data_IF_265450573197
#
_entry.id   IF_265450573197
#
_cell.length_a   1.000
_cell.length_b   1.000
_cell.length_c   1.000
_cell.angle_alpha   90.00
_cell.angle_beta   90.00
_cell.angle_gamma   90.00
#
_symmetry.space_group_name_H-M   'P 1'
#
loop_
_entity.id
_entity.type
_entity.pdbx_description
1 polymer ?
#
# COMPACT_ATOMS: atom_id res chain seq x y z
N UNK A 1 23.41 -11.26 2.14
CA UNK A 1 23.10 -10.80 3.03
C UNK A 1 21.64 -9.07 3.29
N UNK A 2 22.25 -8.25 2.96
CA UNK A 2 21.64 -6.71 2.41
C UNK A 2 20.67 -7.26 1.78
N UNK A 3 20.65 -7.97 0.37
CA UNK A 3 20.30 -8.23 -0.52
C UNK A 3 18.61 -8.69 0.03
N UNK A 4 19.19 -9.97 0.78
CA UNK A 4 17.99 -10.68 1.38
C UNK A 4 16.82 -9.59 2.38
N UNK A 5 17.64 -8.82 2.68
CA UNK A 5 16.60 -7.51 4.06
C UNK A 5 15.89 -7.09 2.77
N UNK A 6 16.14 -6.88 1.96
CA UNK A 6 15.87 -5.40 0.98
C UNK A 6 14.70 -6.52 -0.25
N UNK A 7 14.80 -7.52 0.37
CA UNK A 7 14.30 -8.57 -0.68
C UNK A 7 12.99 -8.59 0.55
N UNK A 8 13.04 -8.86 1.65
CA UNK A 8 11.81 -8.89 2.36
C UNK A 8 11.10 -7.56 2.91
N UNK A 9 11.84 -6.78 2.77
CA UNK A 9 11.51 -4.92 3.08
C UNK A 9 10.26 -5.08 2.06
N UNK A 10 10.64 -4.88 0.62
CA UNK A 10 9.97 -4.67 -0.53
C UNK A 10 8.76 -5.63 -0.76
N UNK A 11 8.46 -6.94 0.37
CA UNK A 11 7.82 -8.20 -0.06
C UNK A 11 6.93 -6.93 1.21
N UNK A 12 7.41 -7.47 2.24
CA UNK A 12 6.18 -6.31 3.73
C UNK A 12 5.63 -5.42 2.94
N UNK A 13 6.49 -4.59 2.40
CA UNK A 13 5.74 -3.41 1.85
C UNK A 13 4.63 -3.67 0.86
N UNK A 14 5.27 -4.09 -0.35
CA UNK A 14 3.59 -4.56 -1.09
C UNK A 14 2.89 -5.77 -1.09
N UNK A 15 3.04 -6.08 0.33
CA UNK A 15 1.82 -6.64 1.12
C UNK A 15 1.11 -6.01 1.89
N UNK A 16 1.20 -5.07 2.81
CA UNK A 16 0.75 -3.89 3.13
C UNK A 16 -0.21 -3.70 2.00
N UNK A 17 0.34 -2.85 0.71
CA UNK A 17 -0.80 -2.27 -0.46
C UNK A 17 -1.77 -3.42 -0.80
N UNK A 18 -1.52 -4.43 -1.41
CA UNK A 18 -2.61 -5.31 -1.60
C UNK A 18 -2.90 -5.48 -0.63
N UNK A 19 -3.03 -5.69 0.56
CA UNK A 19 -3.99 -6.23 1.53
C UNK A 19 -4.83 -4.76 1.86
N UNK A 20 -4.13 -3.68 1.90
CA UNK A 20 -5.36 -2.56 2.07
C UNK A 20 -5.90 -2.49 0.85
N UNK A 21 -5.31 -2.73 -0.15
CA UNK A 21 -6.12 -2.35 -1.32
C UNK A 21 -7.32 -3.21 -1.62
N UNK A 22 -7.52 -4.64 -1.14
CA UNK A 22 -8.42 -5.56 -1.53
C UNK A 22 -10.01 -4.58 -0.33
N UNK A 23 -9.32 -4.41 0.77
CA UNK A 23 -10.03 -3.89 2.03
C UNK A 23 -10.85 -2.71 1.65
N UNK A 24 -10.31 -1.93 1.21
CA UNK A 24 -10.71 -0.81 0.11
C UNK A 24 -11.74 -1.53 -0.79
N UNK A 25 -11.08 -2.29 -1.85
CA UNK A 25 -12.43 -2.69 -3.35
C UNK A 25 -13.53 -3.20 -2.41
N UNK A 26 -13.71 -3.23 -0.91
CA UNK A 26 -14.87 -3.95 -0.15
C UNK A 26 -16.21 -2.81 -0.14
N UNK A 27 -15.66 -1.68 -0.46
CA UNK A 27 -16.50 -0.56 -0.19
C UNK A 27 -16.89 0.38 -1.60
N UNK A 28 -16.24 -0.96 -2.55
CA UNK A 28 -17.26 -0.39 -4.20
C UNK A 28 -18.33 -0.75 -4.23
N UNK A 29 -19.54 0.32 -4.63
CA UNK A 29 -20.88 0.41 -4.38
C UNK A 29 -21.28 0.35 -3.03
N UNK A 30 -20.49 0.20 -1.89
CA UNK A 30 -21.16 0.83 -1.06
C UNK A 30 -20.88 2.16 0.11
N UNK A 31 -20.18 2.90 -0.67
CA UNK A 31 -19.51 4.27 -0.51
C UNK A 31 -20.85 5.08 0.60
N UNK A 32 -20.58 6.10 0.90
CA UNK A 32 -21.51 7.06 1.75
C UNK A 32 -22.26 8.01 0.64
N UNK A 33 -21.59 8.08 -0.09
CA UNK A 33 -21.80 9.13 -1.47
C UNK A 33 -20.86 8.59 -2.91
N UNK A 34 -21.56 8.80 -3.86
CA UNK A 34 -21.35 7.97 -4.96
C UNK A 34 -19.70 8.65 -5.69
N UNK A 35 -19.20 10.46 -5.16
CA UNK A 35 -17.87 10.72 -5.12
C UNK A 35 -16.75 9.77 -4.41
N UNK A 36 -17.29 9.41 -3.14
CA UNK A 36 -16.42 8.38 -2.36
C UNK A 36 -16.49 7.06 -2.87
N UNK A 37 -17.55 6.31 -3.66
CA UNK A 37 -17.50 5.43 -4.13
C UNK A 37 -16.30 5.62 -5.25
N UNK A 38 -16.58 6.39 -6.24
CA UNK A 38 -15.13 6.50 -6.89
C UNK A 38 -13.76 7.10 -6.73
N UNK A 39 -13.61 7.44 -5.56
CA UNK A 39 -12.64 8.07 -4.57
C UNK A 39 -12.10 6.30 -4.29
N UNK A 40 -12.71 5.89 -3.52
CA UNK A 40 -12.16 4.30 -3.13
C UNK A 40 -11.98 3.45 -3.93
N UNK A 41 -12.47 3.01 -5.16
CA UNK A 41 -11.47 2.73 -6.43
C UNK A 41 -10.52 3.61 -6.72
N UNK A 42 -9.92 4.68 -7.16
CA UNK A 42 -8.92 5.30 -7.48
C UNK A 42 -8.06 4.88 -5.95
N UNK A 43 -8.05 4.72 -5.17
CA UNK A 43 -7.25 4.07 -3.89
C UNK A 43 -6.66 3.32 -3.99
N UNK A 44 -7.83 2.54 -3.84
CA UNK A 44 -7.38 1.22 -4.26
C UNK A 44 -6.16 0.49 -5.71
N UNK A 45 -6.54 1.42 -6.55
CA UNK A 45 -5.97 1.20 -7.97
C UNK A 45 -4.54 1.59 -7.64
N UNK A 46 -4.16 2.63 -6.86
CA UNK A 46 -2.95 3.41 -6.39
C UNK A 46 -2.20 2.55 -5.44
N UNK A 47 -3.00 1.51 -4.53
CA UNK A 47 -2.30 0.95 -3.93
C UNK A 47 -1.76 -0.20 -4.59
N UNK A 48 -2.58 -1.02 -5.61
CA UNK A 48 -1.80 -1.73 -6.19
C UNK A 48 -0.81 -1.61 -7.40
N UNK A 49 -0.68 -0.16 -7.35
CA UNK A 49 0.44 -0.10 -8.46
C UNK A 49 1.35 0.27 -7.47
N UNK A 50 1.20 0.41 -6.55
CA UNK A 50 2.34 0.65 -5.40
C UNK A 50 2.88 -0.64 -5.13
N UNK A 51 1.99 -1.73 -4.59
CA UNK A 51 2.69 -2.93 -4.62
C UNK A 51 3.50 -3.31 -5.66
N UNK A 52 2.64 -3.27 -7.15
CA UNK A 52 3.60 -3.45 -8.28
C UNK A 52 5.04 -2.98 -7.96
N UNK A 53 5.13 -2.09 -8.21
CA UNK A 53 6.24 -1.21 -7.89
C UNK A 53 7.63 -1.90 -7.35
N UNK A 54 6.95 -1.97 -5.94
CA UNK A 54 7.75 -2.70 -4.99
C UNK A 54 8.42 -3.94 -5.21
N UNK A 55 7.14 -5.11 -6.19
CA UNK A 55 7.65 -6.74 -6.44
C UNK A 55 8.09 -6.68 -7.83
N UNK A 56 8.05 -5.19 -9.12
CA UNK A 56 9.16 -5.30 -9.69
C UNK A 56 10.39 -5.11 -9.29
N UNK A 57 10.37 -4.01 -8.19
CA UNK A 57 12.32 -3.95 -7.54
C UNK A 57 12.30 -5.46 -7.27
N UNK A 58 12.02 -6.24 -6.55
CA UNK A 58 12.20 -7.40 -5.90
C UNK A 58 12.70 -8.57 -6.99
N UNK A 59 11.70 -8.50 -8.09
CA UNK A 59 12.24 -9.25 -9.65
C UNK A 59 13.66 -8.74 -9.86
N UNK A 60 14.07 -7.86 -9.80
CA UNK A 60 15.45 -7.48 -10.11
C UNK A 60 16.13 -8.05 -9.45
N UNK A 61 16.01 -8.62 -8.26
CA UNK A 61 16.46 -8.95 -7.16
C UNK A 61 17.21 -10.26 -7.50
N UNK A 62 15.73 -10.96 -6.86
CA UNK A 62 16.02 -12.17 -7.16
C UNK A 62 14.88 -13.05 -8.38
N UNK A 63 14.62 -12.44 -9.56
CA UNK A 63 13.77 -12.99 -10.67
C UNK A 63 12.44 -13.56 -10.52
N UNK A 64 11.71 -13.15 -8.82
CA UNK A 64 10.46 -13.75 -8.55
C UNK A 64 9.82 -13.19 -10.02
N UNK A 65 8.31 -13.65 -9.50
CA UNK A 65 7.33 -13.13 -10.38
C UNK A 65 6.37 -12.45 -9.33
N UNK A 66 5.71 -11.23 -10.18
CA UNK A 66 5.16 -10.42 -8.70
C UNK A 66 3.31 -11.16 -8.91
N UNK A 67 3.20 -11.55 -9.81
CA UNK A 67 1.81 -12.53 -9.87
C UNK A 67 1.38 -13.87 -8.88
N UNK A 68 2.76 -14.61 -9.15
CA UNK A 68 2.50 -15.57 -8.38
C UNK A 68 2.88 -15.32 -6.68
N UNK A 69 3.39 -14.21 -6.38
CA UNK A 69 3.50 -13.39 -4.94
C UNK A 69 2.19 -13.06 -4.59
N UNK A 70 1.23 -12.46 -5.45
CA UNK A 70 0.18 -12.02 -5.16
C UNK A 70 -0.61 -13.20 -4.74
N UNK A 71 -1.22 -13.82 -5.80
CA UNK A 71 -1.72 -14.76 -6.25
C UNK A 71 -1.48 -16.29 -5.38
N UNK A 72 -0.54 -16.99 -5.55
CA UNK A 72 -0.19 -18.44 -5.35
C UNK A 72 0.46 -18.61 -4.05
N UNK A 73 1.05 -17.61 -2.80
CA UNK A 73 1.33 -17.64 -1.60
C UNK A 73 0.35 -18.08 -0.35
N UNK A 74 0.27 -18.80 0.10
CA UNK A 74 -0.22 -19.46 1.10
C UNK A 74 -0.56 -17.69 1.82
N UNK A 75 -1.76 -17.64 2.80
CA UNK A 75 -2.24 -15.98 3.55
C UNK A 75 -1.02 -16.38 4.77
N UNK A 76 -0.55 -17.54 5.19
CA UNK A 76 0.30 -16.91 5.97
C UNK A 76 1.65 -16.88 5.95
N UNK A 77 2.09 -16.47 4.60
CA UNK A 77 3.34 -16.07 3.94
C UNK A 77 3.44 -14.46 3.55
N UNK A 78 2.52 -14.13 3.96
CA UNK A 78 2.19 -12.94 3.85
C UNK A 78 2.79 -12.31 5.03
N UNK A 79 3.45 -10.64 4.77
CA UNK A 79 3.85 -10.34 5.88
C UNK A 79 3.47 -8.67 6.27
N UNK A 80 2.23 -8.12 6.09
CA UNK A 80 1.63 -7.43 6.31
C UNK A 80 1.59 -6.86 7.40
N UNK A 81 1.26 -5.99 7.69
CA UNK A 81 0.68 -5.15 9.10
C UNK A 81 -0.63 -5.72 9.69
N UNK A 82 -1.14 -6.00 10.36
CA UNK A 82 -2.33 -6.01 11.39
C UNK A 82 -3.19 -5.20 10.84
N UNK A 83 -3.02 -3.62 11.18
CA UNK A 83 -3.61 -2.66 10.82
C UNK A 83 -4.52 -2.91 9.61
N UNK A 84 -3.85 -3.15 8.36
CA UNK A 84 -4.46 -3.40 6.98
C UNK A 84 -5.67 -4.81 7.25
N UNK A 85 -4.90 -5.54 7.91
CA UNK A 85 -6.03 -6.90 6.94
C UNK A 85 -7.57 -7.00 8.70
N UNK A 86 -7.20 -5.81 9.02
CA UNK A 86 -8.64 -5.48 10.19
C UNK A 86 -9.76 -5.47 9.27
N UNK A 87 -11.04 -5.87 9.22
CA UNK A 87 -12.15 -5.99 8.85
C UNK A 87 -12.45 -4.60 8.41
N UNK A 88 -13.32 -4.50 7.39
CA UNK A 88 -13.83 -2.18 7.13
C UNK A 88 -14.30 -2.05 8.09
N UNK A 89 -15.08 -2.40 8.88
CA UNK A 89 -16.26 -2.13 9.79
C UNK A 89 -16.68 -0.92 9.13
N UNK A 90 -17.26 0.19 9.81
CA UNK A 90 -18.05 1.23 9.24
C UNK A 90 -17.24 1.93 8.78
N UNK A 91 -17.80 3.21 7.89
CA UNK A 91 -17.09 3.93 6.93
C UNK A 91 -15.74 5.11 7.90
N UNK A 92 -16.09 5.15 9.03
CA UNK A 92 -15.89 6.07 10.22
C UNK A 92 -14.35 5.27 10.63
N UNK A 93 -14.37 3.33 10.60
CA UNK A 93 -13.38 2.73 11.15
C UNK A 93 -12.22 2.72 9.74
N UNK A 94 -13.14 2.75 8.91
CA UNK A 94 -11.97 2.59 7.38
C UNK A 94 -11.05 4.12 7.02
N UNK A 95 -11.78 5.24 7.15
CA UNK A 95 -11.03 5.91 7.21
C UNK A 95 -10.07 6.29 7.89
N UNK A 96 -10.15 6.17 9.37
CA UNK A 96 -9.13 6.61 10.87
C UNK A 96 -8.21 5.54 9.96
N UNK A 97 -8.78 4.10 9.99
CA UNK A 97 -7.39 3.51 9.36
C UNK A 97 -7.12 3.66 8.31
N UNK A 98 -7.22 4.04 7.51
CA UNK A 98 -7.03 4.64 5.95
C UNK A 98 -5.98 5.91 6.64
N UNK A 99 -6.29 6.72 7.43
CA UNK A 99 -5.55 8.01 7.72
C UNK A 99 -4.44 7.77 8.48
N UNK A 100 -4.17 6.78 9.83
CA UNK A 100 -3.24 6.18 10.29
C UNK A 100 -2.25 5.62 9.22
N UNK A 101 -2.82 4.66 7.92
CA UNK A 101 -1.52 4.30 7.28
C UNK A 101 -1.03 4.90 6.02
N UNK A 102 -1.50 6.25 5.65
CA UNK A 102 -1.20 7.04 5.17
C UNK A 102 -0.64 8.28 5.87
N UNK A 103 -0.35 8.23 7.58
CA UNK A 103 0.18 8.78 7.86
C UNK A 103 1.93 7.94 7.81
N UNK A 104 1.57 6.68 8.25
CA UNK A 104 3.12 6.28 8.40
C UNK A 104 3.55 5.69 6.88
N UNK A 105 2.58 5.83 5.52
CA UNK A 105 3.54 5.85 4.50
C UNK A 105 4.04 6.72 4.17
N UNK A 106 3.41 8.06 4.49
CA UNK A 106 4.01 9.37 4.05
C UNK A 106 5.44 9.58 4.97
N UNK A 107 4.97 8.89 6.13
CA UNK A 107 6.80 9.48 7.16
C UNK A 107 7.90 8.55 6.61
N UNK A 108 7.45 7.12 6.09
CA UNK A 108 8.40 6.17 5.55
C UNK A 108 8.85 6.57 3.80
N UNK A 109 7.97 6.68 3.34
CA UNK A 109 8.36 7.27 1.89
C UNK A 109 9.20 8.61 2.22
N UNK A 110 8.98 9.38 2.84
CA UNK A 110 9.81 10.69 3.37
C UNK A 110 11.34 10.40 3.63
N UNK A 111 11.61 9.11 3.99
CA UNK A 111 12.85 9.09 4.90
C UNK A 111 13.22 7.76 3.44
N UNK A 112 12.56 7.32 2.49
CA UNK A 112 12.77 6.20 1.59
C UNK A 112 13.72 6.44 0.45
N UNK A 113 13.13 8.12 0.26
CA UNK A 113 13.16 8.65 -0.87
C UNK A 113 14.79 9.09 -1.18
N UNK A 114 15.52 8.91 0.56
CA UNK A 114 16.91 9.50 0.61
C UNK A 114 17.45 8.15 0.42
N UNK A 115 17.59 6.98 0.31
CA UNK A 115 18.13 5.56 0.43
C UNK A 115 18.90 5.45 -0.65
N UNK A 116 19.90 4.81 -0.33
CA UNK A 116 21.43 4.85 -0.98
C UNK A 116 21.29 3.65 -2.00
N UNK A 117 19.85 3.09 -2.14
CA UNK A 117 19.65 2.51 -2.69
C UNK A 117 18.82 3.13 -3.72
N UNK A 118 19.24 3.52 -5.15
CA UNK A 118 18.56 4.65 -6.24
C UNK A 118 17.32 3.64 -6.74
N UNK A 119 17.25 2.24 -6.91
CA UNK A 119 15.49 2.01 -7.66
C UNK A 119 14.65 2.16 -6.54
N UNK A 120 15.06 1.82 -5.10
CA UNK A 120 13.93 2.26 -4.12
C UNK A 120 14.04 3.52 -3.94
N UNK A 121 14.99 4.61 -3.88
CA UNK A 121 14.57 6.17 -4.11
C UNK A 121 13.54 6.55 -4.79
N UNK A 122 13.62 5.78 -6.19
CA UNK A 122 12.91 6.64 -7.65
C UNK A 122 11.55 5.78 -7.36
N UNK A 123 11.44 4.70 -6.67
CA UNK A 123 9.87 4.28 -6.49
C UNK A 123 9.45 5.01 -5.12
N UNK A 124 10.25 5.42 -4.40
CA UNK A 124 9.09 6.27 -3.36
C UNK A 124 9.47 7.13 -3.17
N UNK A 125 9.72 8.12 -4.17
CA UNK A 125 9.79 9.57 -4.97
C UNK A 125 8.26 9.86 -5.65
N UNK A 126 7.96 8.37 -6.68
CA UNK A 126 6.76 8.09 -7.29
C UNK A 126 5.51 8.03 -6.24
N UNK A 127 5.74 6.69 -5.76
CA UNK A 127 5.12 6.76 -4.63
C UNK A 127 4.36 8.12 -3.76
N UNK A 128 4.85 8.95 -2.99
CA UNK A 128 4.85 9.62 -2.16
C UNK A 128 3.44 10.68 -2.94
N UNK A 129 4.17 11.00 -4.04
CA UNK A 129 3.33 12.08 -4.84
C UNK A 129 1.66 11.43 -4.90
N UNK A 130 1.29 10.14 -5.01
CA UNK A 130 -0.07 9.22 -4.62
C UNK A 130 -0.65 9.58 -2.66
N UNK A 131 0.59 8.91 -2.10
CA UNK A 131 0.24 9.47 -1.08
C UNK A 131 -0.20 10.70 -0.28
N UNK A 132 -0.13 11.60 -0.79
CA UNK A 132 -0.07 13.02 -0.29
C UNK A 132 -1.03 13.18 -0.47
N UNK A 133 -1.90 12.82 -1.87
CA UNK A 133 -3.45 12.53 -2.08
C UNK A 133 -4.24 12.09 -1.17
N UNK A 134 -3.75 10.75 -0.69
CA UNK A 134 -4.60 9.53 0.18
C UNK A 134 -4.30 10.29 1.00
N UNK A 135 -3.41 10.99 1.76
CA UNK A 135 -3.70 11.47 3.12
C UNK A 135 -4.11 12.72 3.32
N UNK A 136 -4.34 13.55 2.33
CA UNK A 136 -4.94 14.59 1.88
C UNK A 136 -6.58 14.52 2.33
N UNK A 137 -7.24 12.80 1.30
CA UNK A 137 -8.73 12.90 1.42
C UNK A 137 -8.60 12.32 3.26
N UNK A 138 -7.98 11.20 3.51
CA UNK A 138 -8.64 10.91 4.55
C UNK A 138 -8.64 11.79 5.64
N UNK A 139 -7.71 12.46 5.58
CA UNK A 139 -7.32 13.77 6.46
C UNK A 139 -9.14 14.41 6.77
N UNK A 140 -9.53 14.63 5.63
CA UNK A 140 -10.67 15.50 5.33
C UNK A 140 -11.70 15.04 6.26
N UNK A 141 -11.38 13.22 6.19
CA UNK A 141 -12.81 12.21 6.56
C UNK A 141 -12.76 12.81 8.14
N UNK A 142 -11.35 12.09 8.79
CA UNK A 142 -11.47 12.29 10.10
C UNK A 142 -11.55 13.66 10.87
N UNK A 143 -11.15 14.87 9.94
CA UNK A 143 -11.53 15.94 11.02
C UNK A 143 -12.88 16.34 10.52
#
# INVERSE_FOLDING_TARGET
MLEELLVEKLTALADDEVVLAQRLSEWVAHAPILEEDIAIANLAQDELGHAKLYLELRRELDGSDPDELVFFRDPLEYQNAVLVELPKGDWAFTMVRQYLFDLYENLWLEEARKSAYPPLAEAAERILKEERFHLKHSALWVE
#
